data_IF_641898172810
#
_entry.id   IF_641898172810
#
_cell.length_a   1.000
_cell.length_b   1.000
_cell.length_c   1.000
_cell.angle_alpha   90.00
_cell.angle_beta   90.00
_cell.angle_gamma   90.00
#
_symmetry.space_group_name_H-M   'P 1'
#
loop_
_entity.id
_entity.type
_entity.pdbx_description
1 polymer ?
#
# COMPACT_ATOMS: atom_id res chain seq x y z
N UNK A 1 5.42 -12.43 43.75
CA UNK A 1 5.10 -11.73 42.36
C UNK A 1 4.77 -10.27 42.43
N UNK A 2 5.39 -9.77 42.06
CA UNK A 2 5.30 -8.16 41.72
C UNK A 2 4.26 -8.37 40.74
N UNK A 3 3.05 -7.82 40.99
CA UNK A 3 1.82 -7.27 40.44
C UNK A 3 2.57 -5.91 39.61
N UNK A 4 2.93 -5.97 38.31
CA UNK A 4 3.56 -4.77 37.58
C UNK A 4 1.95 -4.02 37.55
N UNK A 5 1.81 -2.76 37.49
CA UNK A 5 0.74 -1.77 37.22
C UNK A 5 0.17 -1.80 36.01
N UNK A 6 -1.28 -1.77 35.74
CA UNK A 6 -1.48 -2.14 34.10
C UNK A 6 -1.02 -1.65 33.21
N UNK A 7 -0.42 -0.10 33.56
CA UNK A 7 0.43 0.33 32.40
C UNK A 7 1.94 -0.09 32.10
N UNK A 8 2.43 -0.55 32.65
CA UNK A 8 3.68 -1.08 32.86
C UNK A 8 2.97 -2.19 31.80
N UNK A 9 2.54 -3.44 32.03
CA UNK A 9 2.30 -4.82 31.74
C UNK A 9 1.89 -4.26 30.00
N UNK A 10 1.50 -3.50 29.57
CA UNK A 10 1.23 -3.32 28.06
C UNK A 10 2.20 -2.67 27.21
N UNK A 11 3.01 -1.95 27.69
CA UNK A 11 4.45 -1.70 27.06
C UNK A 11 5.20 -2.99 27.24
N UNK A 12 5.47 -4.20 27.80
CA UNK A 12 5.83 -5.17 27.93
C UNK A 12 5.29 -5.94 26.76
N UNK A 13 4.18 -6.46 26.93
CA UNK A 13 3.11 -6.91 26.03
C UNK A 13 3.24 -6.95 24.42
N UNK A 14 3.54 -5.01 24.28
CA UNK A 14 4.39 -4.56 23.05
C UNK A 14 5.25 -4.55 22.29
N UNK A 15 6.45 -5.01 23.83
CA UNK A 15 8.06 -4.93 23.73
C UNK A 15 7.46 -6.78 22.71
N UNK A 16 6.98 -7.47 23.64
CA UNK A 16 7.35 -9.04 22.79
C UNK A 16 6.42 -9.05 21.92
N UNK A 17 5.26 -8.48 21.50
CA UNK A 17 4.27 -8.87 20.10
C UNK A 17 5.69 -7.72 19.26
N UNK A 18 6.59 -7.16 19.29
CA UNK A 18 6.91 -6.28 18.56
C UNK A 18 8.60 -7.06 18.50
N UNK A 19 8.86 -7.88 19.04
CA UNK A 19 10.29 -8.34 18.95
C UNK A 19 10.15 -9.98 18.09
N UNK A 20 8.31 -10.64 18.41
CA UNK A 20 8.29 -11.63 16.88
C UNK A 20 7.75 -10.96 16.07
N UNK A 21 7.53 -9.77 15.73
CA UNK A 21 6.48 -9.66 14.62
C UNK A 21 8.41 -8.71 13.45
N UNK A 22 8.91 -8.55 14.52
CA UNK A 22 10.45 -7.63 13.54
C UNK A 22 11.33 -9.31 12.61
N UNK A 23 10.57 -10.45 12.85
CA UNK A 23 11.39 -11.58 11.74
C UNK A 23 10.49 -11.78 10.31
N UNK A 24 9.01 -10.71 10.74
CA UNK A 24 7.94 -10.43 9.80
C UNK A 24 8.75 -9.02 8.80
N UNK A 25 9.86 -8.67 8.94
CA UNK A 25 9.70 -7.62 7.92
C UNK A 25 10.40 -7.50 7.05
N UNK A 26 10.44 -8.48 6.53
CA UNK A 26 11.21 -9.32 4.94
C UNK A 26 9.37 -9.13 4.12
N UNK A 27 8.09 -9.46 4.86
CA UNK A 27 7.70 -9.29 4.09
C UNK A 27 6.55 -7.86 3.67
N UNK A 28 6.75 -7.05 5.17
CA UNK A 28 6.71 -5.94 4.56
C UNK A 28 7.57 -5.15 3.63
N UNK A 29 8.81 -5.47 3.25
CA UNK A 29 9.65 -5.07 2.39
C UNK A 29 9.43 -5.10 1.05
N UNK A 30 8.86 -6.42 0.84
CA UNK A 30 8.21 -7.07 -0.59
C UNK A 30 6.70 -6.55 -0.78
N UNK A 31 6.10 -6.32 0.53
CA UNK A 31 4.71 -5.64 0.42
C UNK A 31 4.87 -4.29 -0.68
N UNK A 32 5.86 -3.15 0.10
CA UNK A 32 5.86 -2.21 -0.01
C UNK A 32 7.08 -2.01 -1.52
N UNK A 33 7.88 -2.73 -2.10
CA UNK A 33 8.00 -2.76 -3.36
C UNK A 33 7.34 -2.95 -4.53
N UNK A 34 6.51 -4.38 -4.36
CA UNK A 34 5.27 -4.43 -4.76
C UNK A 34 4.37 -3.64 -5.21
N UNK A 35 3.95 -2.67 -4.14
CA UNK A 35 2.75 -1.22 -4.07
C UNK A 35 3.42 -0.54 -5.30
N UNK A 36 5.05 -0.22 -4.98
CA UNK A 36 5.78 0.56 -5.47
C UNK A 36 5.60 0.35 -7.09
N UNK A 37 5.75 -0.76 -7.84
CA UNK A 37 5.40 -1.11 -8.85
C UNK A 37 4.29 -1.09 -9.27
N UNK A 38 3.09 -1.65 -8.25
CA UNK A 38 1.54 -1.13 -8.90
C UNK A 38 1.49 -0.47 -9.32
N UNK A 39 1.22 0.82 -8.18
CA UNK A 39 1.34 2.11 -8.31
C UNK A 39 1.98 3.14 -9.18
N UNK A 40 2.64 2.72 -9.86
CA UNK A 40 4.25 3.44 -10.73
C UNK A 40 3.06 2.63 -11.60
N UNK A 41 2.83 1.72 -12.28
CA UNK A 41 1.87 0.81 -13.62
C UNK A 41 0.47 1.72 -13.55
N UNK A 42 0.36 2.39 -12.98
CA UNK A 42 -1.44 2.97 -12.89
C UNK A 42 -2.41 2.23 -11.82
N UNK A 43 -1.90 1.34 -11.42
CA UNK A 43 -2.46 0.94 -10.32
C UNK A 43 -3.35 1.42 -8.80
N UNK A 44 -3.77 0.69 -8.27
CA UNK A 44 -4.36 1.76 -6.79
C UNK A 44 -4.33 0.56 -5.90
N UNK A 45 -4.01 1.76 -4.46
CA UNK A 45 -4.53 0.95 -3.40
C UNK A 45 -5.82 1.07 -2.74
N UNK A 46 -6.81 -0.26 -2.54
CA UNK A 46 -7.70 0.21 -1.86
C UNK A 46 -7.36 -0.13 -0.32
N UNK A 47 -8.25 0.20 0.88
CA UNK A 47 -7.83 0.13 2.60
C UNK A 47 -9.13 -0.23 3.22
N UNK A 48 -8.65 -1.10 3.81
CA UNK A 48 -10.31 -1.36 4.67
C UNK A 48 -10.06 -1.60 5.86
N UNK A 49 -10.74 -1.01 6.97
CA UNK A 49 -10.69 -1.54 8.63
C UNK A 49 -12.06 -1.62 9.68
N UNK A 50 -12.20 -2.15 10.03
CA UNK A 50 -12.95 -1.44 11.45
C UNK A 50 -12.46 -0.92 12.36
N UNK A 51 -13.15 0.36 12.86
CA UNK A 51 -12.47 1.42 14.56
C UNK A 51 -11.23 1.18 14.23
N UNK A 52 -10.57 1.56 15.15
CA UNK A 52 -9.13 1.68 15.13
C UNK A 52 -8.51 1.21 13.47
N UNK A 53 -8.64 -0.10 13.03
CA UNK A 53 -7.96 -0.54 12.14
C UNK A 53 -8.97 0.17 10.55
N UNK A 54 -9.67 1.22 10.85
CA UNK A 54 -10.30 1.43 9.93
C UNK A 54 -9.26 3.24 10.02
N UNK A 55 -8.75 3.76 11.18
CA UNK A 55 -8.07 5.04 11.16
C UNK A 55 -6.75 4.60 10.43
N UNK A 56 -6.00 3.22 10.72
CA UNK A 56 -4.86 2.73 9.87
C UNK A 56 -4.93 2.78 8.72
N UNK A 57 -6.18 1.95 8.46
CA UNK A 57 -6.09 1.83 6.80
C UNK A 57 -6.09 3.44 6.21
N UNK A 58 -6.98 4.27 7.12
CA UNK A 58 -6.83 6.04 6.16
C UNK A 58 -5.49 6.33 6.39
N UNK A 59 -4.98 5.87 7.41
CA UNK A 59 -3.69 6.09 7.31
C UNK A 59 -2.64 6.09 6.47
N UNK A 60 -2.77 4.75 6.39
CA UNK A 60 -1.80 4.33 5.34
C UNK A 60 -2.19 4.92 3.74
N UNK A 61 -3.66 5.15 3.53
CA UNK A 61 -3.99 5.83 1.83
C UNK A 61 -3.23 6.96 2.06
N UNK A 62 -3.76 7.72 3.30
CA UNK A 62 -3.01 9.31 3.34
C UNK A 62 -1.56 9.33 2.92
N UNK A 63 -0.58 8.39 3.97
CA UNK A 63 1.05 8.66 3.80
C UNK A 63 0.95 8.15 2.05
N UNK A 64 0.23 7.74 1.22
CA UNK A 64 0.11 6.79 -0.20
C UNK A 64 0.47 8.08 -0.81
N UNK A 65 -0.88 8.78 -0.87
CA UNK A 65 -1.79 9.85 -1.35
C UNK A 65 -0.61 11.21 -1.56
N UNK A 66 -0.35 11.29 -0.32
CA UNK A 66 0.92 12.61 0.03
C UNK A 66 2.17 12.06 0.21
N UNK A 67 3.02 11.95 1.20
CA UNK A 67 4.40 11.55 1.50
C UNK A 67 4.16 10.82 2.78
N UNK A 68 5.28 10.14 2.90
CA UNK A 68 5.30 9.73 4.27
C UNK A 68 6.94 10.48 5.31
N UNK A 69 7.82 10.35 3.70
CA UNK A 69 8.81 11.13 4.56
C UNK A 69 9.61 12.15 3.58
N UNK A 70 10.40 11.83 2.19
CA UNK A 70 10.70 12.80 0.76
C UNK A 70 9.42 13.17 0.01
N UNK A 71 9.53 14.56 -0.56
CA UNK A 71 8.71 14.71 -1.18
C UNK A 71 8.51 13.68 -2.49
N UNK A 72 7.53 13.01 -3.43
CA UNK A 72 7.85 12.29 -4.06
C UNK A 72 5.89 12.43 -5.24
N UNK A 73 6.29 12.44 -6.16
CA UNK A 73 4.47 11.95 -6.78
C UNK A 73 3.67 11.67 -5.91
N UNK A 74 2.44 12.33 -6.34
CA UNK A 74 1.20 11.41 -5.22
C UNK A 74 0.93 10.33 -6.08
N UNK A 75 0.21 9.36 -5.75
CA UNK A 75 -0.32 7.50 -6.03
C UNK A 75 -2.00 7.50 -5.84
N UNK A 76 -2.56 7.06 -6.44
CA UNK A 76 -3.97 6.53 -6.41
C UNK A 76 -4.36 5.81 -4.97
N UNK A 77 -4.68 5.85 -4.22
CA UNK A 77 -5.13 5.41 -2.71
C UNK A 77 -6.80 5.60 -2.08
N UNK A 78 -7.51 4.66 -2.01
CA UNK A 78 -8.35 5.31 -1.60
C UNK A 78 -8.97 4.28 -0.15
N UNK A 79 -9.27 4.72 1.05
CA UNK A 79 -9.84 4.51 2.18
C UNK A 79 -11.40 4.05 2.17
N UNK A 80 -11.91 2.30 2.26
CA UNK A 80 -13.05 2.34 1.91
C UNK A 80 -14.19 2.77 2.85
N UNK A 81 -13.81 4.13 3.67
CA UNK A 81 -14.99 3.91 4.49
C UNK A 81 -14.95 5.44 5.12
N UNK A 82 -14.01 6.49 4.26
CA UNK A 82 -14.19 7.55 4.39
C UNK A 82 -14.71 8.18 3.94
N UNK A 83 -15.62 8.19 3.07
CA UNK A 83 -17.09 8.33 2.06
C UNK A 83 -18.00 8.42 3.40
N UNK A 84 -18.69 8.94 4.23
CA UNK A 84 -19.51 8.38 5.30
C UNK A 84 -20.48 8.14 4.22
N UNK A 85 -21.11 9.48 3.37
CA UNK A 85 -22.34 9.45 2.70
C UNK A 85 -22.82 7.60 1.70
N UNK A 86 -21.23 7.22 1.11
CA UNK A 86 -21.32 6.06 0.49
C UNK A 86 -21.50 4.96 1.62
N UNK A 87 -20.52 4.81 2.50
CA UNK A 87 -20.55 3.91 3.50
C UNK A 87 -22.28 3.56 4.69
N UNK A 88 -22.78 4.49 5.09
CA UNK A 88 -23.97 4.84 5.55
C UNK A 88 -25.35 4.14 4.40
N UNK A 89 -24.73 5.00 3.07
CA UNK A 89 -26.20 4.40 2.21
C UNK A 89 -25.93 2.71 2.03
N UNK A 90 -24.56 2.38 1.70
CA UNK A 90 -24.55 0.73 1.49
C UNK A 90 -25.20 0.14 2.49
N UNK A 91 -24.65 0.74 4.21
CA UNK A 91 -25.34 -0.30 4.97
C UNK A 91 -26.42 -0.19 5.34
N UNK A 92 -27.30 0.87 5.33
CA UNK A 92 -28.31 0.62 4.90
C UNK A 92 -29.48 0.31 4.01
N UNK A 93 -29.25 0.10 2.86
CA UNK A 93 -29.88 -0.79 1.80
C UNK A 93 -29.17 -2.08 1.91
N UNK A 94 -27.56 -2.27 2.07
CA UNK A 94 -27.50 -3.90 1.94
C UNK A 94 -26.61 -4.82 2.74
N UNK A 95 -26.64 -3.74 3.89
CA UNK A 95 -26.09 -4.40 5.66
C UNK A 95 -24.83 -4.22 5.49
N UNK A 96 -24.56 -4.28 6.71
CA UNK A 96 -23.26 -3.74 7.33
C UNK A 96 -21.46 -4.60 6.34
N UNK A 97 -22.10 -5.48 6.47
CA UNK A 97 -21.23 -6.94 5.72
C UNK A 97 -21.59 -6.56 4.00
N UNK A 98 -22.05 -5.48 3.57
CA UNK A 98 -22.10 -4.92 2.17
C UNK A 98 -20.75 -3.90 1.96
N UNK A 99 -20.87 -3.15 3.13
CA UNK A 99 -20.60 -1.93 2.88
C UNK A 99 -18.92 -1.54 2.22
N UNK A 100 -17.70 -2.64 2.59
CA UNK A 100 -16.60 -2.76 1.68
C UNK A 100 -16.79 -3.79 0.29
N UNK A 101 -17.10 -4.84 0.42
CA UNK A 101 -17.54 -5.25 -0.70
C UNK A 101 -17.92 -4.53 -1.85
N UNK A 102 -19.15 -3.74 -2.03
CA UNK A 102 -19.83 -3.06 -2.98
C UNK A 102 -18.96 -2.02 -3.40
N UNK A 103 -17.89 -1.03 -2.57
CA UNK A 103 -17.16 -0.54 -3.02
C UNK A 103 -15.51 -1.22 -3.82
N UNK A 104 -15.28 -1.93 -3.20
CA UNK A 104 -14.43 -2.98 -4.01
C UNK A 104 -14.67 -3.21 -5.38
N UNK A 105 -16.34 -4.20 -5.33
CA UNK A 105 -16.68 -4.13 -7.20
C UNK A 105 -16.84 -2.79 -7.50
N UNK A 106 -16.93 -1.67 -7.00
CA UNK A 106 -17.54 -0.52 -8.16
C UNK A 106 -16.30 -0.01 -7.97
N UNK A 107 -14.97 -0.09 -7.15
CA UNK A 107 -13.13 0.77 -7.75
C UNK A 107 -12.24 -0.11 -8.19
N UNK A 108 -12.40 -1.10 -7.84
CA UNK A 108 -11.30 -2.43 -7.47
C UNK A 108 -11.33 -2.60 -9.74
N UNK A 109 -10.10 -2.92 -9.94
CA UNK A 109 -9.85 -3.22 -11.10
C UNK A 109 -8.52 -4.10 -11.14
N UNK A 110 -8.46 -5.09 -12.16
CA UNK A 110 -7.37 -5.78 -12.25
C UNK A 110 -6.25 -5.67 -11.77
N UNK A 111 -5.55 -6.38 -10.96
CA UNK A 111 -3.66 -5.40 -11.01
C UNK A 111 -3.65 -4.31 -9.74
N UNK A 112 -5.07 -3.91 -8.68
CA UNK A 112 -5.04 -3.12 -8.06
C UNK A 112 -4.88 -4.26 -6.87
N UNK A 113 -4.30 -3.50 -5.69
CA UNK A 113 -4.31 -3.97 -4.16
C UNK A 113 -5.60 -3.55 -3.62
N UNK A 114 -5.72 -4.39 -2.61
CA UNK A 114 -6.82 -3.94 -1.46
C UNK A 114 -6.15 -5.07 -0.20
N UNK A 115 -5.98 -3.76 0.80
CA UNK A 115 -5.22 -4.20 2.52
C UNK A 115 -6.20 -3.90 3.07
N UNK A 116 -6.77 -5.28 3.62
CA UNK A 116 -7.21 -5.53 5.22
C UNK A 116 -7.23 -5.69 6.15
N UNK A 117 -7.63 -4.54 7.20
CA UNK A 117 -7.02 -4.34 8.75
C UNK A 117 -8.01 -5.35 9.76
N UNK A 118 -7.81 -6.19 10.38
CA UNK A 118 -8.49 -7.18 11.19
C UNK A 118 -7.77 -7.51 11.80
N UNK A 119 -8.23 -6.96 13.61
CA UNK A 119 -7.39 -7.44 14.56
C UNK A 119 -8.40 -9.28 14.98
N UNK A 120 -9.42 -9.27 14.69
CA UNK A 120 -9.58 -10.61 14.89
C UNK A 120 -9.74 -11.88 13.82
N UNK A 121 -9.62 -10.97 12.39
CA UNK A 121 -9.66 -11.83 11.02
C UNK A 121 -10.71 -12.33 10.60
N UNK A 122 -11.93 -11.96 11.46
CA UNK A 122 -13.36 -12.39 11.69
C UNK A 122 -14.48 -11.28 10.90
N UNK A 123 -13.66 -10.37 10.57
CA UNK A 123 -14.91 -9.20 10.89
C UNK A 123 -15.66 -9.51 8.97
N UNK A 124 -17.12 -9.69 9.22
CA UNK A 124 -18.03 -10.07 7.84
C UNK A 124 -17.83 -8.88 6.65
N UNK A 125 -17.70 -7.91 7.09
CA UNK A 125 -17.69 -6.92 5.81
C UNK A 125 -16.41 -7.08 5.20
N UNK A 126 -15.45 -7.35 6.39
CA UNK A 126 -14.26 -7.44 5.38
C UNK A 126 -13.76 -8.96 4.81
N UNK A 127 -14.70 -10.03 5.51
CA UNK A 127 -14.16 -11.11 4.53
C UNK A 127 -14.94 -11.23 3.20
N UNK A 128 -15.95 -10.12 3.37
CA UNK A 128 -16.92 -9.94 2.11
C UNK A 128 -16.17 -9.38 0.85
N UNK A 129 -15.65 -8.48 1.69
CA UNK A 129 -14.57 -7.47 0.59
C UNK A 129 -13.45 -8.28 -0.08
N UNK A 130 -13.03 -9.34 0.82
CA UNK A 130 -11.89 -10.13 0.11
C UNK A 130 -12.15 -11.33 -1.06
N UNK A 131 -13.60 -11.70 -0.56
CA UNK A 131 -14.29 -12.13 -1.79
C UNK A 131 -14.82 -11.03 -2.95
N UNK A 132 -15.06 -10.20 -2.96
CA UNK A 132 -15.42 -9.08 -4.12
C UNK A 132 -14.09 -8.94 -4.66
N UNK A 133 -13.12 -8.37 -4.00
CA UNK A 133 -11.52 -8.49 -4.58
C UNK A 133 -11.06 -9.52 -5.52
N UNK A 134 -11.36 -10.53 -4.78
CA UNK A 134 -10.75 -11.87 -5.68
C UNK A 134 -11.32 -12.20 -7.42
N UNK A 135 -13.09 -12.10 -6.94
CA UNK A 135 -13.84 -12.06 -8.35
C UNK A 135 -13.15 -10.78 -9.23
N UNK A 136 -13.09 -9.92 -8.94
CA UNK A 136 -12.24 -8.50 -9.51
C UNK A 136 -10.80 -8.53 -9.99
N UNK A 137 -10.05 -9.68 -9.31
CA UNK A 137 -8.64 -9.84 -9.96
C UNK A 137 -8.51 -8.84 -9.17
N UNK A 138 -8.22 -8.66 -8.23
CA UNK A 138 -7.56 -7.25 -7.16
C UNK A 138 -6.70 -7.83 -6.15
N UNK A 139 -5.72 -7.94 -5.60
CA UNK A 139 -4.66 -8.64 -4.44
C UNK A 139 -4.91 -8.38 -3.82
N UNK A 140 -5.44 -9.53 -2.65
CA UNK A 140 -6.12 -9.16 -1.23
C UNK A 140 -4.75 -9.36 -0.37
N UNK A 141 -4.09 -8.14 0.62
CA UNK A 141 -3.28 -8.68 1.62
C UNK A 141 -4.05 -8.13 3.05
N UNK A 142 -3.80 -9.04 4.02
CA UNK A 142 -4.30 -8.70 5.24
C UNK A 142 -3.15 -8.68 6.76
N UNK A 143 -3.68 -7.70 7.41
CA UNK A 143 -3.23 -7.54 8.71
C UNK A 143 -4.00 -8.11 9.23
N UNK A 144 -3.21 -9.04 10.02
CA UNK A 144 -4.48 -9.64 11.30
C UNK A 144 -4.13 -10.05 12.85
N UNK A 145 -5.05 -9.90 13.52
CA UNK A 145 -4.60 -10.55 14.77
C UNK A 145 -4.30 -12.35 14.99
N UNK A 146 -4.15 -12.93 15.73
CA UNK A 146 -3.38 -14.67 15.67
C UNK A 146 -3.93 -15.24 14.45
N UNK A 147 -2.89 -15.88 14.16
CA UNK A 147 -3.44 -16.73 13.56
C UNK A 147 -4.19 -18.48 13.93
N UNK A 148 -5.24 -19.12 13.35
CA UNK A 148 -5.43 -19.47 12.51
C UNK A 148 -6.76 -18.19 12.42
N UNK A 149 -7.11 -17.26 11.09
CA UNK A 149 -8.21 -17.18 10.87
C UNK A 149 -8.95 -16.78 9.77
N UNK A 150 -10.50 -16.11 9.53
CA UNK A 150 -10.83 -16.69 8.02
C UNK A 150 -10.14 -15.61 7.00
N UNK A 151 -9.75 -14.54 7.67
CA UNK A 151 -9.16 -13.67 7.22
C UNK A 151 -8.11 -13.80 5.89
N UNK A 152 -6.99 -14.33 7.34
CA UNK A 152 -5.98 -15.20 6.48
C UNK A 152 -6.21 -16.06 5.49
N UNK A 153 -6.84 -16.69 5.57
CA UNK A 153 -7.24 -18.03 4.29
C UNK A 153 -8.17 -17.27 3.33
N UNK A 154 -8.88 -16.27 3.38
CA UNK A 154 -9.51 -15.37 2.37
C UNK A 154 -8.19 -14.33 1.47
N UNK A 155 -6.88 -14.64 1.96
CA UNK A 155 -6.03 -13.57 1.60
C UNK A 155 -5.17 -14.17 0.50
N UNK A 156 -4.75 -13.26 -0.57
CA UNK A 156 -3.36 -13.75 -1.03
C UNK A 156 -1.91 -14.17 -0.44
N UNK A 157 -1.82 -13.05 0.53
CA UNK A 157 -0.70 -12.95 1.61
C UNK A 157 -1.45 -12.08 2.77
N UNK A 158 -1.26 -12.61 4.16
CA UNK A 158 -1.20 -11.95 5.35
C UNK A 158 -0.19 -11.75 5.96
N UNK A 159 -0.34 -11.03 6.94
CA UNK A 159 0.75 -10.93 8.44
C UNK A 159 -0.29 -10.82 9.35
N UNK A 160 -0.39 -12.58 10.06
CA UNK A 160 -0.63 -12.27 11.43
C UNK A 160 0.04 -11.62 12.75
N UNK A 161 -0.50 -11.08 13.91
CA UNK A 161 0.52 -10.25 14.64
C UNK A 161 -0.11 -11.47 15.86
N UNK A 162 0.94 -12.30 16.59
CA UNK A 162 0.57 -12.82 17.68
C UNK A 162 0.45 -12.19 18.83
N UNK A 163 -0.34 -11.29 19.63
CA UNK A 163 -0.95 -10.56 20.92
C UNK A 163 -1.75 -11.17 21.21
N UNK A 164 -1.72 -10.64 22.96
CA UNK A 164 -2.79 -10.87 23.51
C UNK A 164 -4.34 -10.15 23.38
N UNK A 165 -3.32 -8.62 23.17
CA UNK A 165 -5.05 -7.86 22.93
C UNK A 165 -4.91 -7.46 21.64
N UNK A 166 -6.39 -6.32 21.49
CA UNK A 166 -6.65 -5.69 19.76
C UNK A 166 -5.98 -4.65 20.44
N UNK A 167 -5.81 -3.80 21.19
CA UNK A 167 -4.69 -3.01 21.25
C UNK A 167 -3.37 -3.19 21.11
N UNK A 168 -2.76 -3.96 21.36
CA UNK A 168 -0.71 -4.51 20.74
C UNK A 168 -1.52 -4.95 19.25
N UNK A 169 -2.14 -5.38 18.95
CA UNK A 169 -2.43 -6.11 17.17
C UNK A 169 -2.31 -4.40 16.27
N UNK A 170 -3.47 -3.57 17.32
CA UNK A 170 -3.44 -2.32 16.44
C UNK A 170 -2.57 -1.55 16.32
N UNK A 171 -1.51 -1.40 17.62
CA UNK A 171 -0.39 -0.79 17.57
C UNK A 171 0.66 -1.31 16.17
N UNK A 172 1.07 -2.77 16.54
CA UNK A 172 1.94 -3.63 15.71
C UNK A 172 1.35 -3.62 14.16
N UNK A 173 0.36 -3.31 14.08
CA UNK A 173 -0.53 -2.74 12.55
C UNK A 173 -0.22 -1.27 12.03
N UNK A 174 0.21 0.06 13.03
CA UNK A 174 0.49 1.05 12.66
C UNK A 174 1.90 0.30 12.17
N UNK A 175 2.78 -0.42 12.77
CA UNK A 175 4.13 -0.42 12.67
C UNK A 175 4.17 -0.80 11.16
N UNK A 176 3.50 -2.01 11.09
CA UNK A 176 3.30 -2.66 9.64
C UNK A 176 3.25 -2.07 8.46
N UNK A 177 2.09 -0.99 8.95
CA UNK A 177 1.36 0.36 7.80
C UNK A 177 2.88 1.25 7.44
N UNK A 178 3.51 1.73 8.85
CA UNK A 178 4.53 2.82 8.36
C UNK A 178 5.73 1.77 7.79
N UNK A 179 6.21 0.71 7.98
CA UNK A 179 7.38 -0.40 7.52
C UNK A 179 6.74 -0.58 5.71
N UNK A 180 5.44 -0.73 5.85
CA UNK A 180 5.25 -0.85 4.28
C UNK A 180 5.29 0.66 3.49
N UNK A 181 4.97 1.55 4.01
CA UNK A 181 5.29 3.38 3.60
C UNK A 181 6.86 3.50 3.45
N UNK A 182 7.65 3.18 4.19
CA UNK A 182 9.21 3.05 4.41
C UNK A 182 9.77 2.27 2.90
N UNK A 183 9.21 1.35 2.88
CA UNK A 183 9.47 0.28 2.08
C UNK A 183 9.17 1.06 0.31
N UNK A 184 7.79 1.14 0.23
CA UNK A 184 7.57 1.92 -0.83
C UNK A 184 8.79 2.86 -1.68
N UNK A 185 8.77 3.47 -0.19
CA UNK A 185 9.21 4.92 -0.58
C UNK A 185 10.63 4.55 -1.67
N UNK A 186 11.17 3.30 -0.58
CA UNK A 186 12.77 3.37 -0.71
C UNK A 186 12.80 2.25 -2.14
N UNK A 187 11.90 1.83 -2.59
CA UNK A 187 11.40 1.24 -3.82
C UNK A 187 11.42 2.57 -4.90
N UNK A 188 10.79 3.25 -4.77
CA UNK A 188 10.41 4.17 -5.38
C UNK A 188 12.32 5.07 -5.99
N UNK A 189 12.99 5.22 -5.35
CA UNK A 189 14.23 6.11 -5.19
C UNK A 189 14.96 5.05 -5.84
N UNK A 190 15.37 3.83 -5.59
CA UNK A 190 16.24 2.86 -6.27
C UNK A 190 15.87 2.77 -7.72
N UNK A 191 14.26 2.86 -8.24
CA UNK A 191 13.85 2.40 -9.65
C UNK A 191 13.96 3.98 -10.40
N UNK A 192 14.01 5.30 -9.67
CA UNK A 192 14.64 6.45 -9.94
C UNK A 192 16.20 6.68 -10.34
N UNK A 193 16.77 5.94 -9.49
CA UNK A 193 17.99 5.82 -9.58
C UNK A 193 18.29 5.42 -10.26
N UNK A 194 18.17 3.97 -11.10
CA UNK A 194 18.50 3.30 -11.48
C UNK A 194 18.16 3.33 -13.67
N UNK A 195 16.29 4.47 -13.61
CA UNK A 195 16.83 5.36 -14.72
C UNK A 195 17.73 6.37 -15.00
N UNK A 196 18.22 7.11 -13.85
CA UNK A 196 19.32 8.03 -14.39
C UNK A 196 20.35 7.15 -14.79
N UNK A 197 21.04 6.37 -13.70
CA UNK A 197 22.51 5.66 -14.57
C UNK A 197 22.19 4.90 -16.19
N UNK A 198 21.08 4.19 -16.69
CA UNK A 198 20.69 4.02 -17.34
C UNK A 198 20.34 4.85 -18.80
N UNK A 199 20.06 6.46 -18.31
CA UNK A 199 20.25 7.27 -19.82
C UNK A 199 21.57 8.06 -19.95
N UNK A 200 22.76 7.54 -19.15
CA UNK A 200 23.85 8.24 -19.33
C UNK A 200 25.07 6.74 -20.39
N UNK A 201 24.69 5.98 -20.61
CA UNK A 201 25.12 5.25 -21.29
C UNK A 201 25.20 5.26 -22.89
N UNK A 202 24.14 5.53 -23.78
CA UNK A 202 23.56 6.27 -25.16
C UNK A 202 24.38 6.95 -25.77
N UNK A 203 25.20 8.11 -25.47
CA UNK A 203 25.83 8.88 -26.25
C UNK A 203 27.41 8.93 -26.60
N UNK A 204 27.43 7.75 -26.74
CA UNK A 204 28.99 7.70 -27.17
C UNK A 204 29.14 7.08 -28.58
N UNK A 205 28.60 7.20 -29.92
CA UNK A 205 28.95 7.06 -30.92
C UNK A 205 28.41 7.40 -32.04
N UNK A 206 29.13 8.94 -32.86
CA UNK A 206 28.71 10.30 -33.38
C UNK A 206 29.37 11.08 -33.90
N UNK A 207 30.49 10.96 -34.92
CA UNK A 207 30.49 11.77 -35.96
C UNK A 207 32.45 12.37 -35.05
N UNK A 208 33.25 11.65 -35.99
CA UNK A 208 34.44 12.67 -36.58
C UNK A 208 34.41 12.05 -38.09
N UNK A 209 35.02 13.18 -38.80
CA UNK A 209 35.41 13.19 -40.60
C UNK A 209 34.19 13.50 -41.63
N UNK A 210 33.75 15.32 -41.32
CA UNK A 210 34.86 15.94 -42.00
C UNK A 210 35.20 15.59 -43.17
N UNK A 211 34.58 17.26 -44.31
CA UNK A 211 35.20 17.35 -45.43
C UNK A 211 34.22 18.55 -45.87
N UNK A 212 34.53 20.09 -45.74
CA UNK A 212 33.74 21.15 -46.39
C UNK A 212 34.50 21.21 -47.75
N UNK A 213 33.77 22.39 -48.51
CA UNK A 213 33.56 22.58 -49.80
C UNK A 213 32.51 23.54 -50.28
N UNK A 214 32.97 24.51 -49.53
CA UNK A 214 32.88 25.73 -50.70
C UNK A 214 31.55 25.91 -51.90
N UNK A 215 30.65 27.32 -51.73
CA UNK A 215 31.04 28.34 -52.28
C UNK A 215 30.21 28.37 -53.47
N UNK A 216 28.54 29.21 -53.55
CA UNK A 216 28.35 30.14 -54.28
C UNK A 216 26.78 30.14 -53.79
N UNK A 217 26.60 31.83 -54.20
CA UNK A 217 26.56 32.70 -54.63
C UNK A 217 25.38 33.80 -55.31
N UNK A 218 24.57 34.92 -54.58
CA UNK A 218 23.32 35.49 -55.16
C UNK A 218 22.21 34.88 -55.22
N UNK A 219 21.20 35.27 -54.80
CA UNK A 219 20.87 36.82 -55.64
C UNK A 219 19.25 37.31 -55.14
N UNK A 220 19.04 38.13 -54.24
CA UNK A 220 17.67 38.86 -54.05
C UNK A 220 17.01 38.61 -55.52
N UNK A 221 15.64 38.85 -54.77
CA UNK A 221 14.12 40.04 -55.45
C UNK A 221 13.22 39.04 -54.77
N UNK A 222 12.12 39.78 -53.80
CA UNK A 222 10.85 39.95 -54.39
C UNK A 222 9.97 39.81 -54.98
N UNK A 223 8.52 39.55 -54.59
CA UNK A 223 7.66 39.06 -55.35
C UNK A 223 6.63 38.45 -53.64
#
# INVERSE_FOLDING_TARGET
>A
MTVHPPIVGHCDELQDALTGFRASAHITERWGARLAAVLSGGGRLLAAGNGGSAAQAQHLTAEIVGRYRDDRPPFSAIALHADTSSTTAIANDYGVDEVFARQVRAHGRPGDVLMLLSTSGASANLLSAADAARAAGVRVWALTGPAPNPLMAGSDESLCVEAPTTATVQEIHLVAVHMVCAAFDAALEHAAARTVRGGHGGEARGGRGGEAQDGYGGERTHG
#
